data_IF_498684592212
#
_entry.id   IF_498684592212
#
_cell.length_a   1.000
_cell.length_b   1.000
_cell.length_c   1.000
_cell.angle_alpha   90.00
_cell.angle_beta   90.00
_cell.angle_gamma   90.00
#
_symmetry.space_group_name_H-M   'P 1'
#
loop_
_entity.id
_entity.type
_entity.pdbx_description
1 polymer ?
#
# COMPACT_ATOMS: atom_id res chain seq x y z
N UNK A 1 -9.95 -2.66 10.46
CA UNK A 1 -8.97 -1.14 9.99
C UNK A 1 -9.46 -0.79 8.57
N UNK A 2 -9.62 0.24 8.84
CA UNK A 2 -9.83 1.44 7.70
C UNK A 2 -8.76 2.63 7.01
N UNK A 3 -7.96 2.46 6.04
CA UNK A 3 -6.62 3.59 5.48
C UNK A 3 -7.45 4.02 4.22
N UNK A 4 -6.66 5.26 4.54
CA UNK A 4 -7.17 6.08 3.81
C UNK A 4 -5.37 7.06 2.77
N UNK A 5 -5.74 7.33 2.14
CA UNK A 5 -4.06 7.93 0.59
C UNK A 5 -4.32 8.42 -0.06
N UNK A 6 -3.38 9.44 -0.44
CA UNK A 6 -2.98 9.37 -2.07
C UNK A 6 -2.10 9.07 -2.43
N UNK A 7 -1.76 8.26 -3.80
CA UNK A 7 -0.72 7.80 -4.86
C UNK A 7 -0.05 8.95 -5.31
N UNK A 8 1.21 9.01 -5.30
CA UNK A 8 1.81 10.71 -6.27
C UNK A 8 2.93 9.76 -7.01
N UNK A 9 2.70 10.33 -7.99
CA UNK A 9 4.18 9.93 -8.97
C UNK A 9 4.54 11.09 -9.74
N UNK A 10 5.40 12.04 -9.22
CA UNK A 10 5.61 13.38 -9.55
C UNK A 10 5.71 13.36 -11.05
N UNK A 11 6.97 12.69 -12.13
CA UNK A 11 7.29 12.63 -12.95
C UNK A 11 6.33 12.80 -14.02
N UNK A 12 5.30 11.30 -13.45
CA UNK A 12 3.78 11.12 -14.33
C UNK A 12 2.97 11.32 -13.15
N UNK A 13 2.08 11.60 -13.33
CA UNK A 13 0.81 12.14 -11.94
C UNK A 13 -0.04 11.03 -12.70
N UNK A 14 -1.18 10.80 -13.78
CA UNK A 14 -1.25 10.01 -14.59
C UNK A 14 -0.97 8.25 -14.18
N UNK A 15 0.18 8.25 -13.63
CA UNK A 15 0.54 6.70 -13.41
C UNK A 15 0.53 6.16 -11.71
N UNK A 16 -0.26 7.28 -11.28
CA UNK A 16 -1.07 7.32 -9.82
C UNK A 16 -2.29 6.46 -9.66
N UNK A 17 -2.43 6.73 -10.66
CA UNK A 17 -4.10 6.33 -10.87
C UNK A 17 -4.37 4.61 -11.53
N UNK A 18 -5.25 4.05 -10.82
CA UNK A 18 -5.70 2.54 -11.26
C UNK A 18 -4.23 1.65 -10.95
N UNK A 19 -4.07 2.06 -9.82
CA UNK A 19 -2.68 1.15 -9.50
C UNK A 19 -3.35 0.71 -8.11
N UNK A 20 -3.24 -0.61 -7.96
CA UNK A 20 -3.52 -2.04 -7.25
C UNK A 20 -2.63 -1.68 -5.75
N UNK A 21 -3.63 -1.61 -4.36
CA UNK A 21 -3.02 -1.93 -3.35
C UNK A 21 -3.81 -2.83 -2.77
N UNK A 22 -2.59 -3.26 -1.91
CA UNK A 22 -3.08 -4.46 -0.89
C UNK A 22 -2.68 -4.44 0.60
N UNK A 23 -3.70 -4.40 1.06
CA UNK A 23 -3.80 -4.32 2.85
C UNK A 23 -3.52 -5.71 3.16
N UNK A 24 -2.49 -6.12 3.60
CA UNK A 24 -1.92 -7.52 4.20
C UNK A 24 -1.67 -7.64 5.91
N UNK A 25 -1.81 -8.52 6.42
CA UNK A 25 -1.15 -8.83 7.78
C UNK A 25 -0.11 -9.65 7.78
N UNK A 26 0.67 -9.63 8.83
CA UNK A 26 2.04 -10.40 8.62
C UNK A 26 1.73 -11.22 9.83
N UNK A 27 1.51 -12.19 9.54
CA UNK A 27 1.48 -13.85 10.55
C UNK A 27 3.18 -14.47 11.17
N UNK A 28 2.91 -14.58 12.80
CA UNK A 28 3.86 -15.64 12.82
C UNK A 28 3.66 -16.80 12.52
N UNK A 29 2.73 -17.19 11.89
CA UNK A 29 2.82 -18.64 12.10
C UNK A 29 2.51 -19.15 11.06
N UNK A 30 3.53 -20.28 10.25
CA UNK A 30 2.63 -20.70 9.04
C UNK A 30 1.62 -21.82 8.62
N UNK A 31 0.51 -21.56 9.72
CA UNK A 31 -0.48 -22.19 9.28
C UNK A 31 -2.13 -21.24 9.06
N UNK A 32 -1.64 -20.05 9.75
CA UNK A 32 -3.04 -18.96 9.17
C UNK A 32 -2.62 -18.54 7.97
N UNK A 33 -3.96 -18.70 6.86
CA UNK A 33 -3.83 -18.96 4.98
C UNK A 33 -3.55 -17.90 4.71
N UNK A 34 -4.50 -16.75 5.20
CA UNK A 34 -5.14 -15.71 4.71
C UNK A 34 -4.63 -14.26 5.13
N UNK A 35 -3.44 -14.20 4.69
CA UNK A 35 -2.85 -12.92 4.83
C UNK A 35 -3.37 -11.61 4.32
N UNK A 36 -4.44 -11.38 3.99
CA UNK A 36 -4.91 -10.90 2.79
C UNK A 36 -6.14 -9.99 3.24
N UNK A 37 -6.18 -9.01 4.22
CA UNK A 37 -7.32 -8.30 4.90
C UNK A 37 -7.85 -7.45 3.74
N UNK A 38 -7.41 -7.07 2.71
CA UNK A 38 -8.38 -6.33 2.17
C UNK A 38 -7.69 -5.48 0.59
N UNK A 39 -8.59 -5.36 -0.69
CA UNK A 39 -7.54 -5.10 -1.80
C UNK A 39 -8.20 -3.98 -2.50
N UNK A 40 -7.87 -2.46 -2.96
CA UNK A 40 -8.03 -1.28 -3.30
C UNK A 40 -7.29 -0.97 -4.39
N UNK A 41 -7.91 0.01 -5.63
CA UNK A 41 -7.52 0.66 -6.77
C UNK A 41 -7.20 2.10 -6.35
N UNK A 42 -6.33 2.60 -6.33
CA UNK A 42 -6.33 4.07 -6.48
C UNK A 42 -7.33 4.85 -7.66
N UNK A 43 -7.88 5.76 -7.20
CA UNK A 43 -8.70 6.70 -8.36
C UNK A 43 -7.62 7.18 -9.50
N UNK A 44 -8.16 7.73 -10.41
CA UNK A 44 -7.60 8.56 -11.31
C UNK A 44 -6.55 9.89 -10.76
N UNK A 45 -6.63 10.30 -9.91
CA UNK A 45 -6.15 11.00 -8.91
C UNK A 45 -5.21 11.00 -7.78
N UNK A 46 -4.98 9.47 -7.73
CA UNK A 46 -4.37 8.94 -6.91
C UNK A 46 -5.26 8.19 -5.51
N UNK A 47 -5.78 9.13 -5.29
CA UNK A 47 -6.77 8.82 -3.72
C UNK A 47 -7.01 7.29 -3.87
N UNK A 48 -6.89 6.55 -2.48
CA UNK A 48 -7.64 5.77 -2.78
C UNK A 48 -8.28 5.27 -1.14
N UNK A 49 -8.92 4.16 -0.54
CA UNK A 49 -9.81 3.81 0.48
C UNK A 49 -9.77 2.40 0.43
N UNK A 50 -9.57 1.69 1.55
CA UNK A 50 -9.10 0.46 2.07
C UNK A 50 -9.72 0.47 3.34
N UNK A 51 -10.17 -0.65 2.98
CA UNK A 51 -10.88 -1.03 4.64
C UNK A 51 -11.01 -2.60 4.47
N UNK A 52 -10.13 -3.13 5.60
CA UNK A 52 -10.28 -4.76 5.85
C UNK A 52 -10.29 -5.22 7.23
N UNK A 53 -10.29 -6.50 7.21
CA UNK A 53 -10.14 -7.22 8.22
C UNK A 53 -9.49 -8.30 8.85
N UNK A 54 -8.23 -8.21 9.32
CA UNK A 54 -7.67 -9.35 10.14
C UNK A 54 -7.90 -10.16 10.95
N UNK A 55 -8.04 -11.33 10.98
CA UNK A 55 -9.33 -12.53 11.63
C UNK A 55 -8.43 -13.51 11.96
N UNK A 56 -7.70 -13.23 13.05
CA UNK A 56 -6.49 -14.39 13.77
C UNK A 56 -6.94 -14.79 15.23
N UNK A 57 -7.30 -16.51 14.87
CA UNK A 57 -7.97 -16.84 16.03
C UNK A 57 -6.88 -17.42 16.67
N UNK A 58 -6.85 -16.83 18.47
CA UNK A 58 -6.11 -17.15 19.08
C UNK A 58 -6.35 -16.22 20.02
N UNK A 59 -5.21 -16.42 21.39
CA UNK A 59 -5.06 -15.64 22.49
C UNK A 59 -3.74 -14.66 22.58
N UNK A 60 -3.18 -14.77 21.16
CA UNK A 60 -1.71 -14.24 21.40
C UNK A 60 -1.51 -13.38 20.04
N UNK A 61 -2.92 -13.06 18.63
CA UNK A 61 -2.26 -12.61 17.10
C UNK A 61 -2.45 -11.22 17.55
N UNK A 62 -1.38 -10.29 17.60
CA UNK A 62 -2.21 -9.03 17.49
C UNK A 62 -1.54 -8.46 15.56
N UNK A 63 -2.42 -7.78 14.83
CA UNK A 63 -2.50 -7.78 13.82
C UNK A 63 -1.11 -7.03 13.48
N UNK A 64 -0.60 -7.18 12.37
CA UNK A 64 1.03 -6.91 11.82
C UNK A 64 0.41 -6.00 10.99
N UNK A 65 -0.33 -5.22 10.20
CA UNK A 65 -0.44 -5.00 8.98
C UNK A 65 0.29 -3.87 8.15
N UNK A 66 0.40 -4.55 7.28
CA UNK A 66 1.20 -3.66 6.04
C UNK A 66 0.56 -3.78 4.58
N UNK A 67 1.11 -2.43 3.65
CA UNK A 67 0.48 -2.27 2.26
C UNK A 67 1.96 -2.72 1.31
N UNK A 68 1.57 -3.60 -0.05
CA UNK A 68 1.94 -3.61 -0.76
C UNK A 68 1.07 -2.68 -1.82
N UNK A 69 1.71 -2.02 -3.05
CA UNK A 69 1.75 -1.46 -4.11
C UNK A 69 2.44 -1.82 -4.88
N UNK A 70 1.30 -2.02 -6.17
CA UNK A 70 1.94 -3.12 -7.49
C UNK A 70 2.14 -1.59 -8.50
N UNK A 71 3.32 -0.59 -8.80
CA UNK A 71 3.05 0.39 -10.15
C UNK A 71 3.88 0.47 -11.25
N UNK A 72 3.90 1.54 -11.68
CA UNK A 72 4.62 1.92 -12.83
C UNK A 72 5.14 2.59 -12.70
N UNK A 73 5.35 3.86 -11.93
CA UNK A 73 5.93 4.97 -11.63
C UNK A 73 7.39 4.75 -11.63
N UNK A 74 7.97 5.13 -12.44
CA UNK A 74 9.61 5.34 -12.38
C UNK A 74 10.24 6.14 -11.31
N UNK A 75 11.51 5.81 -10.56
CA UNK A 75 12.17 6.05 -10.31
C UNK A 75 12.32 7.49 -10.33
N UNK A 76 13.17 8.44 -9.41
CA UNK A 76 13.76 9.69 -9.74
C UNK A 76 15.15 8.73 -10.82
N UNK A 77 15.74 8.22 -10.17
CA UNK A 77 17.01 8.11 -11.79
C UNK A 77 16.39 7.65 -12.93
N UNK A 78 15.76 6.52 -13.26
CA UNK A 78 14.76 5.79 -14.21
C UNK A 78 14.41 7.37 -15.31
N UNK A 79 13.84 8.36 -14.42
CA UNK A 79 13.21 9.35 -15.13
C UNK A 79 14.26 9.91 -15.68
N UNK A 80 15.35 9.97 -15.35
CA UNK A 80 16.87 11.10 -15.47
C UNK A 80 17.18 10.58 -16.90
N UNK A 81 17.04 8.64 -17.01
CA UNK A 81 18.18 8.21 -17.64
C UNK A 81 16.98 8.23 -19.12
N UNK A 82 15.56 7.35 -18.79
CA UNK A 82 14.67 7.73 -19.79
C UNK A 82 14.58 6.60 -20.07
N UNK A 83 14.72 5.11 -19.16
CA UNK A 83 14.52 4.12 -19.83
C UNK A 83 13.02 3.65 -19.23
N UNK A 84 12.19 3.22 -20.57
CA UNK A 84 11.18 2.35 -19.79
C UNK A 84 10.78 1.51 -18.86
N UNK A 85 9.35 2.38 -17.40
CA UNK A 85 9.29 1.95 -16.67
C UNK A 85 9.07 0.09 -16.29
N UNK A 86 9.84 -0.30 -15.61
CA UNK A 86 9.50 -1.65 -15.07
C UNK A 86 8.44 -1.46 -14.17
N UNK A 87 7.62 -2.35 -13.57
CA UNK A 87 7.19 -2.68 -12.92
C UNK A 87 6.88 -2.87 -11.36
N UNK A 88 6.72 -2.05 -10.54
CA UNK A 88 8.00 -2.16 -9.33
C UNK A 88 6.92 -2.33 -8.06
N UNK A 89 7.41 -2.53 -7.09
CA UNK A 89 6.63 -2.91 -5.64
C UNK A 89 6.87 -1.89 -4.18
N UNK A 90 6.12 -1.00 -4.27
CA UNK A 90 6.94 0.03 -3.37
C UNK A 90 5.53 -1.35 -1.79
N UNK A 91 6.27 -1.51 -0.52
CA UNK A 91 5.73 -2.11 0.53
C UNK A 91 6.67 -1.26 2.01
N UNK A 92 5.72 -0.82 3.01
CA UNK A 92 5.76 -0.91 4.50
C UNK A 92 4.79 -0.70 5.02
N UNK A 93 5.31 -0.97 6.45
CA UNK A 93 4.27 -1.15 7.69
C UNK A 93 3.46 -0.73 8.12
N UNK A 94 2.33 -0.47 8.60
CA UNK A 94 0.76 0.45 9.30
C UNK A 94 0.82 0.78 10.19
N UNK A 95 0.77 1.63 10.82
CA UNK A 95 0.38 2.20 12.73
C UNK A 95 -0.70 0.97 12.65
N UNK A 96 -0.91 0.12 14.13
CA UNK A 96 -1.81 -0.32 14.22
C UNK A 96 -3.12 0.39 14.95
N UNK A 97 -3.47 1.05 14.01
CA UNK A 97 -4.74 1.57 14.01
C UNK A 97 -6.24 0.97 13.55
N UNK A 98 -7.06 0.77 14.74
CA UNK A 98 -8.09 0.35 14.39
C UNK A 98 -9.36 0.77 14.55
N UNK A 99 -10.50 -0.30 13.79
CA UNK A 99 -12.32 1.07 13.85
C UNK A 99 -12.54 1.06 15.01
N UNK A 100 -13.12 2.24 15.39
CA UNK A 100 -13.51 3.00 14.66
C UNK A 100 -13.37 4.28 13.99
N UNK A 101 -11.34 4.35 14.31
CA UNK A 101 -10.20 5.02 13.71
C UNK A 101 -10.23 5.00 12.51
N UNK A 102 -10.09 5.74 11.67
CA UNK A 102 -9.36 5.59 10.34
C UNK A 102 -7.91 6.10 10.04
N UNK A 103 -7.27 5.25 9.75
CA UNK A 103 -5.41 5.36 9.27
C UNK A 103 -5.57 6.82 8.09
N UNK A 104 -5.28 7.86 8.62
CA UNK A 104 -4.45 8.02 7.33
C UNK A 104 -3.11 8.33 7.02
N UNK A 105 -3.03 7.89 5.97
CA UNK A 105 -1.25 7.58 5.87
C UNK A 105 -0.62 8.86 4.84
N UNK A 106 -1.43 9.84 4.61
CA UNK A 106 -0.86 11.08 3.88
C UNK A 106 -0.87 10.69 2.82
N UNK A 107 0.15 11.18 1.73
CA UNK A 107 1.06 11.14 0.37
C UNK A 107 1.91 9.69 0.31
N UNK A 108 1.66 8.92 -0.26
CA UNK A 108 2.70 8.39 -0.39
C UNK A 108 3.20 8.24 -2.21
N UNK A 109 4.36 8.76 -1.82
CA UNK A 109 5.94 8.85 -3.38
C UNK A 109 6.25 7.77 -3.76
N UNK A 110 5.70 7.28 -4.97
CA UNK A 110 5.97 5.69 -5.90
C UNK A 110 7.47 5.87 -7.00
N UNK A 111 8.25 6.72 -6.46
CA UNK A 111 9.55 7.52 -7.38
C UNK A 111 10.56 7.50 -6.40
N UNK A 112 10.78 6.59 -5.24
CA UNK A 112 11.42 7.14 -3.96
C UNK A 112 12.22 8.02 -3.59
N UNK A 113 11.49 8.93 -3.72
CA UNK A 113 11.71 10.05 -2.96
C UNK A 113 11.35 10.60 -1.82
N UNK A 114 10.86 9.85 -1.10
CA UNK A 114 10.44 9.61 0.34
C UNK A 114 12.04 9.02 1.35
N UNK A 115 12.84 8.79 0.41
CA UNK A 115 14.07 8.18 1.19
C UNK A 115 15.36 9.12 0.62
#
# INVERSE_FOLDING_TARGET
MQIVGTLVCPQKPALAGNVQIDLKDEDPLPWETYDQMGRTWSQPNGSFMISGCGADFGPFNVPDPYIIIEHRCPSVLESVIGTSGSTRMTQFALTKVFMPKILNIGKVFLDDSDF
#
